data_IF_635017269442
#
_entry.id   IF_635017269442
#
_cell.length_a   1.000
_cell.length_b   1.000
_cell.length_c   1.000
_cell.angle_alpha   90.00
_cell.angle_beta   90.00
_cell.angle_gamma   90.00
#
_symmetry.space_group_name_H-M   'P 1'
#
loop_
_entity.id
_entity.type
_entity.pdbx_description
1 polymer ?
#
# COMPACT_ATOMS: atom_id res chain seq x y z
N UNK A 1 22.65 19.82 -22.22
CA UNK A 1 21.71 18.74 -21.73
C UNK A 1 22.46 17.97 -21.14
N UNK A 2 22.91 17.34 -19.91
CA UNK A 2 22.98 15.76 -19.55
C UNK A 2 21.75 15.02 -19.49
N UNK A 3 21.20 13.90 -19.78
CA UNK A 3 20.88 13.22 -19.13
C UNK A 3 21.17 10.93 -19.43
N UNK A 4 20.62 10.47 -18.25
CA UNK A 4 20.96 9.46 -18.31
C UNK A 4 19.92 8.56 -18.83
N UNK A 5 18.85 8.68 -19.12
CA UNK A 5 17.77 8.25 -20.01
C UNK A 5 17.39 9.07 -21.42
N UNK A 6 18.38 9.07 -22.31
CA UNK A 6 18.27 9.77 -23.78
C UNK A 6 17.60 8.70 -24.80
N UNK A 7 16.73 9.65 -25.23
CA UNK A 7 15.94 8.97 -26.37
C UNK A 7 16.68 9.31 -27.92
N UNK A 8 15.83 8.54 -29.10
CA UNK A 8 16.43 8.40 -29.90
C UNK A 8 16.77 10.40 -30.69
N UNK A 9 15.88 10.70 -30.54
CA UNK A 9 16.04 12.58 -30.62
C UNK A 9 17.25 13.01 -29.83
N UNK A 10 17.28 12.54 -28.72
CA UNK A 10 17.74 13.21 -27.47
C UNK A 10 19.16 13.00 -28.23
N UNK A 11 19.74 11.77 -28.89
CA UNK A 11 20.69 11.40 -28.88
C UNK A 11 21.42 11.74 -29.81
N UNK A 12 21.25 12.50 -31.03
CA UNK A 12 21.66 13.54 -32.17
C UNK A 12 21.66 14.76 -31.88
N UNK A 13 20.83 15.51 -30.62
CA UNK A 13 20.47 16.86 -30.60
C UNK A 13 22.34 17.52 -30.31
N UNK A 14 23.02 18.27 -30.95
CA UNK A 14 23.78 19.13 -30.39
C UNK A 14 23.97 19.90 -28.90
N UNK A 15 25.07 19.81 -28.18
CA UNK A 15 24.79 20.18 -26.53
C UNK A 15 24.29 18.61 -25.49
N UNK A 16 23.75 17.56 -26.23
CA UNK A 16 23.26 16.76 -25.40
C UNK A 16 24.46 16.04 -25.05
N UNK A 17 24.58 15.71 -24.05
CA UNK A 17 25.59 14.54 -23.60
C UNK A 17 24.59 13.44 -22.41
N UNK A 18 24.64 12.20 -23.49
CA UNK A 18 24.42 11.26 -22.95
C UNK A 18 24.77 10.00 -22.16
N UNK A 19 24.82 10.06 -21.07
CA UNK A 19 25.46 8.76 -20.06
C UNK A 19 25.28 7.57 -19.61
N UNK A 20 25.33 6.61 -19.28
CA UNK A 20 25.04 5.29 -18.68
C UNK A 20 24.29 5.34 -17.48
N UNK A 21 22.71 5.10 -17.67
CA UNK A 21 21.83 4.77 -16.22
C UNK A 21 22.32 4.28 -15.10
N UNK A 22 23.45 4.73 -14.37
CA UNK A 22 24.26 3.77 -13.89
C UNK A 22 24.19 4.63 -11.77
N UNK A 23 23.02 5.22 -11.60
CA UNK A 23 22.55 5.55 -10.12
C UNK A 23 22.23 4.73 -9.49
N UNK A 24 21.24 3.65 -9.79
CA UNK A 24 21.50 2.15 -8.47
C UNK A 24 22.78 1.09 -8.75
N UNK A 25 23.54 1.17 -9.49
CA UNK A 25 24.57 0.26 -10.07
C UNK A 25 25.52 0.54 -9.49
N UNK A 26 25.82 1.15 -8.58
CA UNK A 26 26.99 1.10 -7.57
C UNK A 26 26.89 -0.45 -6.13
N UNK A 27 27.78 -0.96 -5.74
CA UNK A 27 27.78 -2.00 -4.64
C UNK A 27 26.83 -1.13 -3.51
N UNK A 28 26.90 0.07 -2.94
CA UNK A 28 26.36 0.65 -1.88
C UNK A 28 24.77 0.79 -2.28
N UNK A 29 24.26 1.46 -3.84
CA UNK A 29 23.36 1.29 -4.14
C UNK A 29 22.58 -0.12 -4.38
N UNK A 30 22.75 -0.87 -4.63
CA UNK A 30 22.73 -2.29 -4.91
C UNK A 30 22.23 -2.41 -3.02
N UNK A 31 22.53 -2.42 -2.49
CA UNK A 31 23.16 -3.29 -0.62
C UNK A 31 21.77 -2.36 -0.24
N UNK A 32 21.41 -0.74 -0.40
CA UNK A 32 20.50 -0.05 0.09
C UNK A 32 19.20 -0.40 -0.45
N UNK A 33 19.04 -0.97 -1.92
CA UNK A 33 17.85 -1.22 -2.21
C UNK A 33 17.66 -2.24 -1.94
N UNK A 34 18.20 -3.33 -1.60
CA UNK A 34 17.87 -4.47 -1.44
C UNK A 34 17.28 -4.53 -0.03
N UNK A 35 17.96 -3.98 1.00
CA UNK A 35 17.84 -3.57 2.21
C UNK A 35 16.50 -2.67 2.60
N UNK A 36 16.24 -1.93 2.23
CA UNK A 36 15.11 -1.33 1.26
C UNK A 36 14.19 -1.87 0.96
N UNK A 37 13.96 -2.71 -0.22
CA UNK A 37 13.04 -3.99 -0.35
C UNK A 37 12.62 -4.71 0.16
N UNK A 38 13.17 -5.46 1.00
CA UNK A 38 12.99 -6.10 2.21
C UNK A 38 12.68 -5.45 3.54
N UNK A 39 13.00 -4.72 4.07
CA UNK A 39 12.45 -4.19 5.04
C UNK A 39 10.62 -3.39 4.86
N UNK A 40 10.36 -2.63 3.26
CA UNK A 40 9.13 -2.46 2.77
C UNK A 40 7.99 -3.43 3.13
N UNK A 41 8.66 -4.96 2.11
CA UNK A 41 8.23 -6.13 2.18
C UNK A 41 7.35 -6.42 3.47
N UNK A 42 8.63 -6.31 4.40
CA UNK A 42 8.69 -6.83 5.67
C UNK A 42 7.25 -5.61 6.61
N UNK A 43 7.97 -4.84 6.47
CA UNK A 43 6.27 -3.86 7.01
C UNK A 43 5.04 -4.34 6.34
N UNK A 44 5.03 -4.63 5.19
CA UNK A 44 3.24 -5.12 4.42
C UNK A 44 3.52 -6.32 5.38
N UNK A 45 3.97 -7.21 4.94
CA UNK A 45 3.40 -8.61 5.22
C UNK A 45 3.20 -8.81 6.80
N UNK A 46 4.12 -8.40 7.74
CA UNK A 46 3.58 -8.23 9.01
C UNK A 46 3.12 -7.01 9.75
N UNK A 47 3.44 -5.84 9.32
CA UNK A 47 1.62 -4.90 9.69
C UNK A 47 1.25 -4.58 9.31
N UNK A 48 0.67 -4.81 7.64
CA UNK A 48 -0.14 -4.01 6.67
C UNK A 48 0.43 -3.12 6.22
N UNK A 49 1.56 -2.04 6.30
CA UNK A 49 1.88 -1.02 6.39
C UNK A 49 2.57 -1.02 4.94
N UNK A 50 1.88 0.47 4.23
CA UNK A 50 2.37 0.32 2.76
C UNK A 50 3.54 1.52 3.05
N UNK A 51 4.65 1.50 2.38
CA UNK A 51 5.69 2.54 2.47
C UNK A 51 6.26 2.79 1.12
N UNK A 52 5.81 3.61 0.20
CA UNK A 52 6.75 4.04 -1.31
C UNK A 52 5.91 3.21 -2.19
N UNK A 53 4.43 2.57 -1.80
CA UNK A 53 3.66 2.35 -2.80
C UNK A 53 3.78 3.17 -4.37
N UNK A 54 3.62 2.34 -5.24
CA UNK A 54 3.89 2.95 -6.56
C UNK A 54 2.45 3.20 -6.54
N UNK A 55 1.14 2.52 -6.28
CA UNK A 55 -0.41 2.34 -6.71
C UNK A 55 -0.79 2.61 -5.56
N UNK A 56 -0.46 2.93 -4.20
CA UNK A 56 -1.29 3.39 -3.13
C UNK A 56 -0.64 4.14 -2.61
N UNK A 57 -1.12 5.13 -1.61
CA UNK A 57 -0.57 6.33 -1.14
C UNK A 57 0.07 5.53 0.19
N UNK A 58 1.37 6.10 0.84
CA UNK A 58 1.55 5.74 2.25
C UNK A 58 0.85 5.50 3.46
N UNK A 59 0.91 4.30 3.71
CA UNK A 59 -0.24 4.34 4.76
C UNK A 59 0.66 3.58 5.79
N UNK A 60 0.90 4.08 7.16
CA UNK A 60 1.38 3.96 8.40
C UNK A 60 0.38 3.78 9.66
N UNK A 61 0.54 2.76 9.98
CA UNK A 61 -0.24 2.58 11.50
C UNK A 61 0.22 1.97 12.39
N UNK A 62 1.34 2.32 13.38
CA UNK A 62 2.18 1.69 14.54
C UNK A 62 1.38 0.16 14.71
N UNK A 63 2.19 -0.39 15.05
CA UNK A 63 1.47 -2.18 15.39
C UNK A 63 1.05 -2.46 16.58
N UNK A 64 -0.27 -2.99 17.13
CA UNK A 64 -0.66 -3.00 18.01
C UNK A 64 -1.07 -4.29 18.36
N UNK A 65 -0.90 -5.00 19.85
CA UNK A 65 -1.15 -6.61 19.94
C UNK A 65 -3.23 -6.44 19.45
N UNK A 66 -3.50 -5.52 18.78
CA UNK A 66 -4.68 -5.76 18.60
C UNK A 66 -5.00 -6.45 17.07
N UNK A 67 -5.99 -7.25 16.78
CA UNK A 67 -6.10 -7.93 15.52
C UNK A 67 -5.99 -6.84 14.17
N UNK A 68 -5.53 -7.20 13.22
CA UNK A 68 -5.71 -5.79 11.86
C UNK A 68 -6.27 -6.58 10.95
N UNK A 69 -6.97 -5.92 10.20
CA UNK A 69 -7.78 -6.02 8.95
C UNK A 69 -7.69 -4.92 8.28
N UNK A 70 -6.22 -5.70 7.05
CA UNK A 70 -6.39 -4.97 5.67
C UNK A 70 -6.82 -4.77 4.80
N UNK A 71 -7.68 -3.99 4.29
CA UNK A 71 -8.69 -3.70 3.09
C UNK A 71 -7.94 -2.94 1.66
N UNK A 72 -7.86 -3.65 0.73
CA UNK A 72 -7.07 -2.47 -0.69
C UNK A 72 -9.18 -2.47 -1.41
N UNK A 73 -9.39 -1.27 -1.41
CA UNK A 73 -10.90 -0.89 -2.90
C UNK A 73 -10.87 -0.18 -3.64
N UNK A 74 -11.67 0.01 -4.54
CA UNK A 74 -11.83 0.87 -4.86
C UNK A 74 -11.86 2.40 -4.19
N UNK A 75 -11.43 3.39 -4.83
CA UNK A 75 -11.82 4.58 -3.94
C UNK A 75 -13.11 5.44 -4.32
N UNK A 76 -14.08 4.85 -4.06
CA UNK A 76 -15.20 5.33 -4.09
C UNK A 76 -16.46 5.76 -3.19
N UNK A 77 -17.26 6.53 -3.45
CA UNK A 77 -18.24 6.86 -2.22
C UNK A 77 -19.16 5.31 -1.28
N UNK A 78 -19.22 5.85 -0.37
CA UNK A 78 -19.55 4.47 0.84
C UNK A 78 -19.14 3.22 1.26
N UNK A 79 -17.97 3.14 0.56
CA UNK A 79 -16.91 1.55 0.89
C UNK A 79 -16.92 1.72 2.34
N UNK A 80 -16.45 2.93 2.89
CA UNK A 80 -15.52 2.83 4.22
C UNK A 80 -17.08 2.54 5.28
N UNK A 81 -18.28 3.59 4.93
CA UNK A 81 -19.44 3.42 5.34
C UNK A 81 -20.20 2.13 5.31
N UNK A 82 -19.85 1.02 4.58
CA UNK A 82 -20.51 -0.16 3.84
C UNK A 82 -19.44 -1.31 5.08
N UNK A 83 -17.90 -1.09 4.57
CA UNK A 83 -17.30 -1.58 5.76
C UNK A 83 -17.25 -1.03 7.34
N UNK A 84 -17.65 -0.29 7.88
CA UNK A 84 -17.68 -0.40 9.34
C UNK A 84 -19.18 -0.35 9.59
N UNK A 85 -20.19 -0.10 8.75
CA UNK A 85 -21.08 -0.87 9.54
C UNK A 85 -21.24 -2.23 9.16
N UNK A 86 -20.34 -3.09 8.36
CA UNK A 86 -20.84 -4.98 8.46
C UNK A 86 -20.07 -5.01 10.01
N UNK A 87 -18.92 -3.79 10.03
CA UNK A 87 -17.90 -4.48 11.54
C UNK A 87 -19.22 -4.19 12.64
N UNK A 88 -19.88 -2.97 12.70
CA UNK A 88 -20.73 -2.48 13.79
C UNK A 88 -22.16 -3.73 13.84
N UNK A 89 -22.99 -4.32 13.03
CA UNK A 89 -23.57 -5.28 13.03
C UNK A 89 -23.21 -6.51 13.39
N UNK A 90 -22.02 -6.98 13.80
CA UNK A 90 -21.64 -8.09 14.25
C UNK A 90 -20.86 -7.69 15.61
N UNK A 91 -20.85 -6.13 15.97
CA UNK A 91 -20.73 -5.66 17.48
C UNK A 91 -19.11 -5.73 17.56
N UNK A 92 -18.10 -5.99 15.76
CA UNK A 92 -16.79 -5.61 15.92
C UNK A 92 -16.41 -4.20 16.58
N UNK A 93 -15.88 -4.01 17.59
CA UNK A 93 -15.49 -2.66 17.90
C UNK A 93 -14.02 -2.49 17.21
N UNK A 94 -13.79 -1.06 16.46
CA UNK A 94 -12.84 -0.29 15.78
C UNK A 94 -12.15 0.35 16.93
N UNK A 95 -10.75 -0.45 16.88
CA UNK A 95 -10.16 0.37 18.42
C UNK A 95 -8.92 1.33 17.68
N UNK A 96 -8.76 1.68 16.12
CA UNK A 96 -7.95 2.53 15.13
C UNK A 96 -8.30 2.39 13.63
N UNK A 97 -8.43 3.16 13.36
CA UNK A 97 -8.72 2.86 12.04
C UNK A 97 -7.90 4.03 10.96
N UNK A 98 -7.59 3.49 9.55
CA UNK A 98 -6.44 4.74 8.89
C UNK A 98 -7.13 4.62 7.33
N UNK A 99 -7.69 5.48 6.86
CA UNK A 99 -7.92 5.06 5.30
C UNK A 99 -7.05 6.20 4.34
N UNK A 100 -6.32 6.16 3.45
CA UNK A 100 -5.79 6.63 2.53
C UNK A 100 -5.61 6.06 0.90
N UNK A 101 -5.86 7.08 0.25
CA UNK A 101 -6.50 7.06 -1.34
C UNK A 101 -5.37 7.71 -1.71
N UNK A 102 -4.99 7.21 -3.40
CA UNK A 102 -4.29 7.43 -4.15
C UNK A 102 -4.81 7.03 -5.56
N UNK A 103 -5.11 7.96 -6.43
CA UNK A 103 -6.53 7.80 -7.65
C UNK A 103 -7.64 7.30 -7.23
N UNK A 104 -7.30 6.05 -8.17
CA UNK A 104 -8.55 4.96 -7.63
C UNK A 104 -9.04 4.12 -6.70
N UNK A 105 -7.68 4.21 -5.96
CA UNK A 105 -7.54 3.23 -5.24
C UNK A 105 -7.36 3.78 -3.50
N UNK A 106 -7.89 2.73 -2.85
CA UNK A 106 -7.83 3.06 -1.65
C UNK A 106 -7.21 2.01 -0.61
N UNK A 107 -6.61 2.28 0.48
CA UNK A 107 -6.02 1.38 1.32
C UNK A 107 -6.80 1.84 3.02
N UNK A 108 -6.80 0.51 3.59
CA UNK A 108 -7.51 1.04 4.98
C UNK A 108 -6.54 -0.46 5.80
N UNK A 109 -6.33 0.25 7.05
CA UNK A 109 -5.85 -0.53 8.24
C UNK A 109 -6.65 -0.29 8.95
N UNK A 110 -7.38 -1.48 10.08
CA UNK A 110 -8.28 -1.11 10.69
C UNK A 110 -7.51 -2.50 11.78
N UNK A 111 -7.42 -1.77 13.04
CA UNK A 111 -7.44 -2.19 14.43
C UNK A 111 -8.76 -2.65 15.23
N UNK A 112 -8.97 -3.57 15.70
CA UNK A 112 -10.30 -4.00 16.51
C UNK A 112 -9.81 -4.74 17.30
N UNK A 113 -10.55 -4.56 18.05
CA UNK A 113 -10.56 -5.41 19.72
C UNK A 113 -10.73 -6.80 19.56
N UNK A 114 -11.83 -7.07 19.11
CA UNK A 114 -12.38 -8.90 19.18
C UNK A 114 -12.21 -9.57 18.42
N UNK A 115 -11.82 -10.58 18.22
CA UNK A 115 -11.79 -11.37 17.06
C UNK A 115 -13.02 -11.23 15.96
N UNK A 116 -12.36 -11.05 14.53
CA UNK A 116 -13.26 -10.90 13.42
C UNK A 116 -13.95 -11.91 13.13
N UNK A 117 -15.18 -12.02 13.23
CA UNK A 117 -15.41 -13.95 13.08
C UNK A 117 -16.07 -14.01 11.07
N UNK A 118 -15.17 -14.96 10.85
CA UNK A 118 -15.06 -15.49 9.35
C UNK A 118 -15.77 -15.04 8.40
N UNK A 119 -17.68 -15.10 8.79
CA UNK A 119 -18.95 -14.30 7.98
C UNK A 119 -18.92 -13.28 7.71
N UNK A 120 -18.04 -11.83 8.65
CA UNK A 120 -18.10 -10.60 8.61
C UNK A 120 -16.90 -10.50 7.56
N UNK A 121 -15.62 -11.17 7.69
CA UNK A 121 -14.72 -10.99 6.37
C UNK A 121 -15.09 -11.59 5.32
N UNK A 122 -15.44 -12.77 5.46
CA UNK A 122 -16.66 -13.05 3.96
C UNK A 122 -17.12 -12.10 3.18
N UNK A 123 -18.03 -11.05 4.48
CA UNK A 123 -19.05 -10.34 3.53
C UNK A 123 -18.04 -9.39 3.19
N UNK A 124 -17.42 -8.98 4.04
CA UNK A 124 -16.59 -7.69 3.65
C UNK A 124 -15.75 -7.85 1.76
N UNK A 125 -15.51 -9.10 2.17
CA UNK A 125 -14.81 -9.72 0.56
C UNK A 125 -15.24 -9.87 -0.49
N UNK A 126 -16.38 -10.07 -0.08
CA UNK A 126 -17.75 -10.41 -1.46
C UNK A 126 -18.37 -8.59 -1.71
N UNK A 127 -17.99 -7.55 -0.70
CA UNK A 127 -19.01 -6.43 -1.14
C UNK A 127 -17.85 -5.80 -2.46
N UNK A 128 -18.79 -5.60 -3.29
CA UNK A 128 -18.25 -5.08 -4.95
C UNK A 128 -16.97 -3.80 -4.77
N UNK A 129 -16.42 -3.92 -5.38
CA UNK A 129 -15.10 -3.08 -5.55
C UNK A 129 -14.39 -2.84 -4.02
N UNK A 130 -13.93 -3.84 -3.73
CA UNK A 130 -13.47 -4.49 -3.14
C UNK A 130 -12.42 -5.41 -3.55
N UNK A 131 -11.30 -4.93 -3.32
CA UNK A 131 -9.75 -6.06 -4.09
C UNK A 131 -9.26 -6.81 -3.48
N UNK A 132 -8.85 -6.67 -2.24
CA UNK A 132 -8.69 -7.46 -0.95
C UNK A 132 -8.63 -7.28 0.24
N UNK A 133 -9.05 -8.69 0.93
CA UNK A 133 -8.82 -8.67 2.73
C UNK A 133 -8.23 -9.68 2.74
N UNK A 134 -7.29 -8.83 4.29
CA UNK A 134 -6.62 -10.09 4.77
C UNK A 134 -6.70 -9.28 6.14
N UNK A 135 -6.13 -10.52 7.04
CA UNK A 135 -6.08 -10.50 9.13
C UNK A 135 -4.75 -10.74 8.86
N UNK A 136 -4.00 -9.82 10.12
CA UNK A 136 -2.86 -10.19 10.72
C UNK A 136 -3.12 -9.73 12.10
#
# INVERSE_FOLDING_TARGET
>A
YVTDFPDDELIQKNGVIPIPHLGASTPEAEENCATMAVNQLREFLEHGNLINAVNFADCYLPPTASKRILIANKNIPAIIGNITKILADRKINIANMLNKSKGDYAYNIIDIDNDAEESAITQIRSTKDILMVRII
#
